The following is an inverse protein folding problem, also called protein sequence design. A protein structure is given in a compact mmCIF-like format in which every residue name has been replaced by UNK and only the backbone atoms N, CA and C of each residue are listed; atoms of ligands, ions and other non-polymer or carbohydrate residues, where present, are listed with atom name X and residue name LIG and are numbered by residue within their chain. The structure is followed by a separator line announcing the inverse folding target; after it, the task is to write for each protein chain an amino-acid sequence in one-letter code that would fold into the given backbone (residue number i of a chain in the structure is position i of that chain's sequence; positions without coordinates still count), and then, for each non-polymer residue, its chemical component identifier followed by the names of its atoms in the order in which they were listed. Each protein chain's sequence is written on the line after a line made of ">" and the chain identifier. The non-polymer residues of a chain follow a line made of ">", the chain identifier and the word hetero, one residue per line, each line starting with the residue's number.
data_IF_784752463326
#
_entry.id   IF_784752463326
#
_cell.length_a   1.000
_cell.length_b   1.000
_cell.length_c   1.000
_cell.angle_alpha   90.00
_cell.angle_beta   90.00
_cell.angle_gamma   90.00
#
_symmetry.space_group_name_H-M   'P 1'
#
loop_
_entity.id
_entity.type
_entity.pdbx_description
1 polymer ?
#
# COMPACT_ATOMS: atom_id res chain seq x y z
N UNK A 1 54.09 12.45 54.94
CA UNK A 1 53.65 11.38 54.65
C UNK A 1 54.10 12.19 53.11
N UNK A 2 55.38 12.07 52.95
CA UNK A 2 55.70 12.62 51.22
C UNK A 2 54.45 11.59 50.38
N UNK A 3 53.97 11.96 50.03
CA UNK A 3 53.03 11.67 48.49
C UNK A 3 53.59 12.16 46.86
N UNK A 4 54.70 11.46 46.59
CA UNK A 4 55.45 11.71 45.59
C UNK A 4 54.14 11.50 44.42
N UNK A 5 53.58 12.64 44.01
CA UNK A 5 52.21 12.80 43.15
C UNK A 5 52.98 11.96 41.58
N UNK A 6 52.00 11.15 41.11
CA UNK A 6 53.05 10.01 40.27
C UNK A 6 51.45 10.45 38.58
N UNK A 7 52.18 10.21 37.76
CA UNK A 7 50.95 10.74 36.25
C UNK A 7 51.53 9.32 35.86
N UNK A 8 50.27 8.88 35.64
CA UNK A 8 50.17 7.38 34.66
C UNK A 8 50.41 8.03 32.51
N UNK A 9 51.68 7.52 32.92
CA UNK A 9 52.54 7.18 31.43
C UNK A 9 52.36 5.75 30.67
N UNK A 10 52.28 6.28 29.44
CA UNK A 10 51.72 5.36 28.66
C UNK A 10 53.74 4.31 27.72
N UNK A 11 54.05 3.04 28.07
CA UNK A 11 55.06 3.18 27.36
C UNK A 11 55.01 1.72 26.38
N UNK A 12 55.72 1.49 25.36
CA UNK A 12 55.25 0.98 23.96
C UNK A 12 56.97 0.04 24.13
N UNK A 13 56.75 -1.42 23.79
CA UNK A 13 57.61 -1.77 22.93
C UNK A 13 58.01 -2.12 21.18
N UNK A 14 58.93 -2.86 20.55
CA UNK A 14 58.74 -2.99 19.35
C UNK A 14 58.01 -4.33 18.89
N UNK A 15 57.48 -4.70 19.95
CA UNK A 15 56.88 -6.18 19.72
C UNK A 15 55.25 -6.18 19.82
N UNK A 16 55.02 -4.96 19.88
CA UNK A 16 53.81 -4.32 20.60
C UNK A 16 52.97 -4.45 21.41
N UNK A 17 53.89 -4.44 22.75
CA UNK A 17 53.61 -4.66 23.95
C UNK A 17 53.33 -3.16 24.97
N UNK A 18 52.25 -2.96 25.56
CA UNK A 18 51.51 -1.58 25.67
C UNK A 18 51.16 -2.06 27.43
N UNK A 19 51.91 -0.95 28.13
CA UNK A 19 51.51 -0.83 29.36
C UNK A 19 51.55 0.45 30.15
N UNK A 20 50.70 0.95 31.06
CA UNK A 20 51.23 1.98 31.70
C UNK A 20 51.66 2.18 32.73
N UNK A 21 52.40 2.90 33.38
CA UNK A 21 53.54 2.86 34.55
C UNK A 21 53.52 4.73 35.24
N UNK A 22 52.94 3.87 36.60
CA UNK A 22 53.28 5.18 37.66
C UNK A 22 54.30 5.97 37.48
N UNK A 23 54.87 6.85 37.10
CA UNK A 23 55.79 7.66 37.01
C UNK A 23 55.70 8.99 37.38
N UNK A 24 57.07 9.42 38.82
CA UNK A 24 57.07 11.20 38.70
C UNK A 24 56.91 12.07 37.32
N UNK A 25 56.69 13.25 37.35
CA UNK A 25 56.71 13.80 36.44
C UNK A 25 57.99 14.25 35.93
N UNK A 26 58.08 14.31 34.52
CA UNK A 26 59.29 13.83 33.39
C UNK A 26 60.42 12.65 34.14
N UNK A 27 60.34 11.79 34.76
CA UNK A 27 60.57 10.91 34.82
C UNK A 27 60.81 9.98 33.63
N UNK A 28 61.50 9.16 33.59
CA UNK A 28 62.12 8.45 32.43
C UNK A 28 61.47 7.03 32.79
N UNK A 29 60.85 6.52 31.08
CA UNK A 29 60.00 4.77 31.13
C UNK A 29 61.60 4.26 31.89
N UNK A 30 61.35 2.68 32.34
CA UNK A 30 62.43 1.47 32.38
C UNK A 30 63.22 1.81 30.83
N UNK A 31 63.99 0.87 31.37
CA UNK A 31 64.94 0.22 29.61
C UNK A 31 64.04 -0.44 28.89
N UNK A 32 64.57 -0.67 27.65
CA UNK A 32 63.46 -0.63 26.68
C UNK A 32 62.30 -0.69 26.73
N UNK A 33 61.20 0.37 27.21
CA UNK A 33 60.61 1.30 27.17
C UNK A 33 60.34 2.49 26.66
N UNK A 34 59.94 2.53 25.58
CA UNK A 34 59.38 4.20 24.87
C UNK A 34 58.16 4.63 24.61
N UNK A 35 58.16 5.88 25.02
CA UNK A 35 56.80 6.70 24.89
C UNK A 35 56.54 6.95 23.87
N UNK A 36 56.51 6.47 23.04
CA UNK A 36 55.96 6.69 21.62
C UNK A 36 55.76 5.08 21.26
N UNK A 37 54.59 5.35 20.52
CA UNK A 37 53.90 3.78 19.54
C UNK A 37 54.57 3.53 17.87
N UNK A 38 55.57 4.74 17.80
CA UNK A 38 56.34 4.35 16.48
C UNK A 38 57.53 3.46 16.67
N UNK A 39 57.65 2.86 18.13
CA UNK A 39 58.65 1.94 17.94
C UNK A 39 57.81 0.57 17.48
N UNK A 40 56.58 0.38 17.29
CA UNK A 40 55.89 -1.05 17.19
C UNK A 40 56.44 -0.99 16.04
N UNK A 41 56.48 -2.09 15.29
CA UNK A 41 57.31 -2.46 13.77
C UNK A 41 56.02 -3.02 13.51
N UNK A 42 54.88 -3.63 13.55
CA UNK A 42 54.05 -3.66 13.34
C UNK A 42 52.55 -3.05 13.26
N UNK A 43 52.31 -2.23 12.31
CA UNK A 43 51.02 -1.10 12.26
C UNK A 43 49.36 -1.67 12.96
N UNK A 44 49.24 -3.45 12.48
CA UNK A 44 48.22 -3.59 13.18
C UNK A 44 47.90 -3.56 14.69
N UNK A 45 49.62 -3.55 15.71
CA UNK A 45 49.45 -3.28 16.59
C UNK A 45 49.99 -2.15 17.33
N UNK A 46 49.77 -1.52 16.32
CA UNK A 46 49.79 0.05 16.96
C UNK A 46 48.75 1.55 17.03
N UNK A 47 47.69 0.32 16.84
CA UNK A 47 46.45 1.19 17.13
C UNK A 47 46.05 1.26 18.64
N UNK A 48 44.98 2.08 18.60
CA UNK A 48 44.67 2.61 19.88
C UNK A 48 43.57 1.55 20.54
N UNK A 49 42.98 1.20 19.76
CA UNK A 49 42.35 -0.18 20.30
C UNK A 49 42.97 -1.62 20.95
N UNK A 50 44.01 -1.91 19.88
CA UNK A 50 44.81 -2.95 20.27
C UNK A 50 45.91 -2.85 21.18
N UNK A 51 46.19 -1.68 21.49
CA UNK A 51 46.82 -0.93 22.46
C UNK A 51 46.19 -0.99 23.88
N UNK A 52 44.90 -0.77 24.18
CA UNK A 52 43.84 -0.22 25.01
C UNK A 52 43.67 -1.90 25.73
N UNK A 53 43.42 -2.41 24.38
CA UNK A 53 42.93 -4.07 24.53
C UNK A 53 44.42 -4.75 25.87
N UNK A 54 45.39 -4.79 24.79
CA UNK A 54 46.76 -5.08 25.87
C UNK A 54 46.79 -4.50 27.40
N UNK A 55 46.67 -2.97 27.05
CA UNK A 55 47.07 -2.78 28.84
C UNK A 55 46.25 -3.10 29.86
N UNK A 56 44.87 -3.03 29.20
CA UNK A 56 43.72 -3.63 30.32
C UNK A 56 43.46 -5.13 30.13
N UNK A 57 43.66 -5.76 28.84
CA UNK A 57 43.49 -7.26 29.07
C UNK A 57 41.72 -7.55 28.63
N UNK A 58 40.94 -6.00 28.50
CA UNK A 58 39.89 -6.03 27.95
C UNK A 58 39.46 -6.55 26.23
N UNK A 59 38.57 -7.18 25.90
CA UNK A 59 38.56 -7.65 24.54
C UNK A 59 37.28 -7.02 24.00
N UNK A 60 37.14 -6.16 23.23
CA UNK A 60 35.89 -5.19 22.74
C UNK A 60 35.79 -6.09 21.43
N UNK A 61 34.95 -7.43 22.18
CA UNK A 61 34.13 -7.69 21.10
C UNK A 61 32.77 -7.59 20.89
N UNK A 62 32.43 -6.46 19.70
CA UNK A 62 30.83 -6.03 19.47
C UNK A 62 31.27 -5.64 17.91
N UNK A 63 31.12 -6.36 16.44
CA UNK A 63 30.46 -6.38 15.53
C UNK A 63 29.28 -5.50 15.81
N UNK A 64 29.05 -4.04 15.28
CA UNK A 64 27.63 -3.79 15.56
C UNK A 64 26.95 -4.19 14.19
N UNK A 65 26.31 -4.73 14.58
CA UNK A 65 24.93 -5.45 13.80
C UNK A 65 24.50 -4.12 13.77
N UNK A 66 23.88 -3.51 12.65
CA UNK A 66 22.97 -2.41 11.84
C UNK A 66 21.53 -3.13 12.07
N UNK A 67 21.15 -2.90 13.13
CA UNK A 67 19.26 -3.34 13.05
C UNK A 67 18.91 -2.89 12.33
N UNK A 68 18.01 -3.54 10.85
CA UNK A 68 16.85 -3.12 9.92
C UNK A 68 16.29 -2.07 10.86
N UNK A 69 16.56 -1.22 10.10
CA UNK A 69 14.97 0.44 11.00
C UNK A 69 14.41 -0.33 10.11
N UNK A 70 13.34 -0.81 11.17
CA UNK A 70 11.45 -0.77 10.96
C UNK A 70 11.05 0.37 10.62
N UNK A 71 10.29 0.80 9.33
CA UNK A 71 9.64 2.29 9.82
C UNK A 71 8.86 2.69 10.36
N UNK A 72 9.39 3.85 10.99
CA UNK A 72 9.37 4.75 11.84
C UNK A 72 7.92 4.57 11.76
N UNK A 73 6.50 5.34 13.05
CA UNK A 73 5.29 5.23 13.08
C UNK A 73 4.92 6.35 11.84
N UNK A 74 6.05 7.14 11.86
CA UNK A 74 5.67 8.54 11.16
C UNK A 74 5.60 7.81 9.77
N UNK A 75 6.35 7.22 9.29
CA UNK A 75 6.45 6.99 8.08
C UNK A 75 5.12 5.79 7.41
N UNK A 76 4.85 5.21 8.91
CA UNK A 76 3.39 4.19 8.38
C UNK A 76 2.41 5.45 8.09
N UNK A 77 2.02 6.66 8.97
CA UNK A 77 0.93 7.80 9.10
C UNK A 77 1.01 8.08 7.95
N UNK A 78 2.39 8.15 7.32
CA UNK A 78 2.88 9.28 5.96
C UNK A 78 1.94 7.95 4.62
N UNK A 79 2.36 7.03 4.58
CA UNK A 79 1.67 6.06 3.72
C UNK A 79 0.20 5.74 4.15
N UNK A 80 -0.04 5.39 5.47
CA UNK A 80 -1.73 5.78 5.40
C UNK A 80 -2.29 7.13 5.15
N UNK A 81 -2.22 8.10 5.06
CA UNK A 81 -2.68 9.64 4.13
C UNK A 81 -2.63 9.41 3.29
N UNK A 82 -1.95 8.76 2.50
CA UNK A 82 -1.08 8.57 0.89
C UNK A 82 -2.44 7.62 0.21
N UNK A 83 -2.49 6.65 1.10
CA UNK A 83 -3.37 5.67 0.87
C UNK A 83 -4.92 6.04 0.81
N UNK A 84 -4.90 7.07 2.33
CA UNK A 84 -6.91 7.53 2.32
C UNK A 84 -7.18 8.05 1.27
N UNK A 85 -5.98 9.64 0.54
CA UNK A 85 -5.70 10.27 -0.30
C UNK A 85 -5.98 9.50 -1.66
N UNK A 86 -5.50 8.33 -1.87
CA UNK A 86 -6.01 7.45 -3.11
C UNK A 86 -7.52 7.00 -2.99
N UNK A 87 -7.82 6.51 -1.98
CA UNK A 87 -9.03 5.64 -1.64
C UNK A 87 -9.94 6.91 -1.72
N UNK A 88 -9.93 8.38 -1.23
CA UNK A 88 -11.35 9.20 -1.60
C UNK A 88 -11.41 9.63 -2.96
N UNK A 89 -10.38 9.83 -3.57
CA UNK A 89 -10.33 9.72 -4.79
C UNK A 89 -11.08 8.72 -5.97
N UNK A 90 -10.81 7.43 -5.77
CA UNK A 90 -11.59 6.32 -6.21
C UNK A 90 -13.13 6.05 -5.50
N UNK A 91 -13.63 6.93 -4.48
CA UNK A 91 -14.69 6.93 -3.75
C UNK A 91 -15.12 8.00 -4.59
N UNK A 92 -15.06 8.97 -4.48
CA UNK A 92 -15.42 10.18 -6.24
C UNK A 92 -15.57 9.63 -7.18
N UNK A 93 -14.92 9.15 -7.97
CA UNK A 93 -14.85 8.65 -9.39
C UNK A 93 -16.16 7.67 -8.87
N UNK A 94 -15.84 6.87 -8.20
CA UNK A 94 -17.07 5.39 -8.25
C UNK A 94 -18.48 6.52 -8.20
N UNK A 95 -18.60 7.22 -7.03
CA UNK A 95 -19.98 8.24 -6.98
C UNK A 95 -20.56 8.80 -8.16
N UNK A 96 -19.34 9.39 -8.96
CA UNK A 96 -19.65 10.00 -10.42
C UNK A 96 -20.10 8.78 -11.62
N UNK A 97 -19.65 7.60 -11.16
CA UNK A 97 -20.00 6.67 -11.91
C UNK A 97 -21.20 6.21 -11.94
N UNK A 98 -21.76 5.62 -10.46
CA UNK A 98 -22.72 5.52 -10.49
C UNK A 98 -24.00 6.35 -10.71
N UNK A 99 -23.77 7.71 -10.61
CA UNK A 99 -24.99 8.74 -10.98
C UNK A 99 -25.06 8.56 -12.42
N UNK A 100 -24.15 8.15 -13.17
CA UNK A 100 -24.24 7.99 -14.92
C UNK A 100 -24.71 6.79 -15.07
N UNK A 101 -24.80 5.74 -14.59
CA UNK A 101 -25.46 4.49 -14.53
C UNK A 101 -26.51 4.63 -14.28
N UNK A 102 -26.90 5.28 -12.81
CA UNK A 102 -28.44 5.23 -12.63
C UNK A 102 -29.25 6.24 -14.03
N UNK A 103 -28.89 7.37 -14.49
CA UNK A 103 -29.02 8.57 -15.49
C UNK A 103 -29.30 7.31 -16.75
N UNK A 104 -28.21 6.46 -16.70
CA UNK A 104 -28.65 5.54 -17.77
C UNK A 104 -29.64 4.50 -18.12
N UNK A 105 -29.66 4.05 -16.87
CA UNK A 105 -30.78 3.27 -16.46
C UNK A 105 -32.04 3.83 -16.52
N UNK A 106 -32.27 5.17 -15.71
CA UNK A 106 -33.77 5.61 -16.09
C UNK A 106 -33.85 6.31 -17.42
N UNK A 107 -33.50 6.32 -18.79
CA UNK A 107 -33.61 6.77 -20.00
C UNK A 107 -33.84 5.93 -20.09
N UNK A 108 -33.27 4.31 -20.16
CA UNK A 108 -33.57 2.91 -20.62
C UNK A 108 -34.74 2.49 -20.22
N UNK A 109 -35.84 2.87 -19.15
CA UNK A 109 -36.68 2.58 -18.47
C UNK A 109 -37.39 2.86 -19.19
N UNK A 110 -37.65 4.65 -19.41
CA UNK A 110 -38.72 5.40 -19.99
C UNK A 110 -38.64 4.92 -21.73
N UNK A 111 -37.26 4.78 -22.02
CA UNK A 111 -37.48 4.19 -23.74
C UNK A 111 -38.11 2.64 -23.99
N UNK A 112 -38.23 1.95 -22.78
CA UNK A 112 -39.09 0.88 -23.17
C UNK A 112 -40.48 0.79 -22.97
N UNK A 113 -40.85 1.67 -21.79
CA UNK A 113 -42.16 2.27 -21.45
C UNK A 113 -42.79 3.06 -22.87
N UNK A 114 -42.11 3.50 -23.38
CA UNK A 114 -42.11 4.26 -24.96
C UNK A 114 -42.54 2.92 -25.84
N UNK A 115 -41.35 2.19 -26.22
CA UNK A 115 -41.87 0.76 -27.10
C UNK A 115 -42.79 0.26 -26.69
N UNK A 116 -42.95 0.15 -25.73
CA UNK A 116 -44.75 -0.63 -25.30
C UNK A 116 -45.71 -0.33 -25.67
N UNK A 117 -45.22 1.19 -25.41
CA UNK A 117 -46.63 2.00 -26.23
C UNK A 117 -46.69 1.83 -27.44
N UNK A 118 -46.05 1.97 -28.11
CA UNK A 118 -45.41 1.89 -29.24
C UNK A 118 -46.07 0.76 -30.67
N UNK A 119 -45.87 -0.34 -29.33
CA UNK A 119 -46.57 -1.87 -29.83
C UNK A 119 -47.78 -2.00 -29.87
N UNK A 120 -48.56 -1.16 -28.80
CA UNK A 120 -50.19 -1.21 -28.25
C UNK A 120 -50.42 -0.55 -29.61
N UNK A 121 -49.87 0.96 -30.05
CA UNK A 121 -51.09 1.39 -31.05
C UNK A 121 -50.82 0.70 -32.21
N UNK A 122 -49.18 0.01 -32.34
CA UNK A 122 -49.06 -0.84 -33.49
C UNK A 122 -50.42 -2.04 -33.88
N UNK A 123 -50.54 -2.72 -32.93
CA UNK A 123 -51.76 -3.52 -32.74
C UNK A 123 -52.98 -3.13 -32.74
N UNK A 124 -53.44 -2.23 -32.28
CA UNK A 124 -54.71 -1.50 -32.76
C UNK A 124 -54.59 -0.69 -34.29
N UNK A 125 -53.92 -0.50 -34.63
CA UNK A 125 -53.43 0.11 -36.22
C UNK A 125 -53.97 -0.84 -36.98
N UNK A 126 -53.20 -2.33 -36.65
CA UNK A 126 -53.24 -3.18 -37.51
C UNK A 126 -54.92 -3.93 -37.50
N UNK A 127 -55.91 -3.69 -36.31
CA UNK A 127 -57.15 -4.28 -36.29
C UNK A 127 -57.70 -3.62 -37.03
N UNK A 128 -57.57 -1.93 -36.79
CA UNK A 128 -58.67 -1.19 -37.86
C UNK A 128 -58.38 -1.32 -39.12
N UNK A 129 -56.76 -1.63 -39.34
CA UNK A 129 -56.31 -1.78 -41.01
C UNK A 129 -57.02 -3.00 -41.37
N UNK A 130 -57.44 -4.17 -40.77
CA UNK A 130 -58.06 -5.20 -41.19
C UNK A 130 -59.60 -5.05 -41.08
N UNK A 131 -60.15 -4.47 -40.25
CA UNK A 131 -61.63 -3.83 -40.15
C UNK A 131 -61.84 -2.78 -41.57
N UNK A 132 -60.96 -2.57 -42.04
CA UNK A 132 -60.96 -1.51 -43.36
C UNK A 132 -60.38 -2.41 -44.64
N UNK A 133 -60.83 -3.32 -44.68
CA UNK A 133 -60.25 -4.07 -45.43
C UNK A 133 -58.66 -3.81 -46.27
N UNK A 134 -57.82 -3.08 -45.78
CA UNK A 134 -56.67 -2.96 -46.29
C UNK A 134 -55.12 -4.07 -46.01
N UNK A 135 -55.43 -4.91 -45.36
CA UNK A 135 -54.57 -5.90 -45.00
C UNK A 135 -55.27 -7.58 -44.80
N UNK A 136 -54.83 -8.32 -45.36
CA UNK A 136 -55.84 -9.62 -45.64
C UNK A 136 -55.63 -10.49 -43.84
N UNK A 137 -56.77 -11.02 -43.94
CA UNK A 137 -56.82 -11.77 -42.70
C UNK A 137 -55.14 -12.78 -42.23
N UNK A 138 -54.31 -13.03 -43.24
CA UNK A 138 -52.98 -13.70 -42.80
C UNK A 138 -52.07 -13.23 -42.57
N UNK A 139 -52.31 -12.03 -43.32
CA UNK A 139 -51.08 -10.79 -43.02
C UNK A 139 -51.09 -10.48 -41.28
N UNK A 140 -52.65 -9.69 -41.25
CA UNK A 140 -52.88 -9.29 -39.86
C UNK A 140 -52.58 -10.72 -38.79
N UNK A 141 -52.92 -11.89 -39.12
CA UNK A 141 -52.61 -12.85 -37.77
C UNK A 141 -50.91 -13.12 -37.61
N UNK A 142 -50.00 -13.03 -39.15
CA UNK A 142 -48.85 -13.00 -38.99
C UNK A 142 -47.50 -11.63 -37.77
N UNK A 143 -48.79 -10.54 -38.57
CA UNK A 143 -48.32 -9.31 -37.81
C UNK A 143 -48.81 -8.92 -36.34
N UNK A 144 -49.86 -9.60 -35.63
CA UNK A 144 -50.63 -9.69 -34.36
C UNK A 144 -49.98 -10.35 -33.65
N UNK A 145 -49.40 -11.57 -33.61
CA UNK A 145 -48.52 -12.95 -33.57
C UNK A 145 -47.04 -11.94 -33.27
N UNK A 146 -46.57 -11.50 -34.13
CA UNK A 146 -45.31 -10.51 -34.40
C UNK A 146 -45.67 -9.67 -32.96
N UNK A 147 -46.61 -9.16 -32.71
CA UNK A 147 -46.45 -7.59 -32.10
C UNK A 147 -46.75 -8.56 -30.50
N UNK A 148 -47.42 -9.54 -30.60
CA UNK A 148 -47.99 -10.27 -29.22
C UNK A 148 -46.43 -10.93 -29.18
N UNK A 149 -45.26 -10.83 -29.92
CA UNK A 149 -44.08 -11.89 -29.42
C UNK A 149 -43.40 -10.53 -28.70
N UNK A 150 -43.26 -9.47 -29.52
CA UNK A 150 -42.32 -8.37 -28.98
C UNK A 150 -42.86 -7.35 -27.53
N UNK A 151 -43.96 -7.70 -27.86
CA UNK A 151 -44.29 -7.25 -26.24
C UNK A 151 -44.49 -8.43 -25.66
N UNK A 152 -44.09 -9.76 -25.25
CA UNK A 152 -43.81 -10.52 -24.34
C UNK A 152 -42.07 -10.29 -24.54
N UNK A 153 -41.21 -10.25 -25.14
CA UNK A 153 -40.00 -10.26 -24.99
C UNK A 153 -39.75 -8.45 -24.15
N UNK A 154 -40.71 -7.48 -24.46
CA UNK A 154 -40.21 -6.11 -23.92
C UNK A 154 -40.76 -6.41 -22.37
N UNK A 155 -41.71 -7.25 -22.34
CA UNK A 155 -42.02 -7.68 -20.96
C UNK A 155 -41.07 -8.25 -19.63
N UNK A 156 -40.42 -9.23 -20.46
CA UNK A 156 -39.29 -9.76 -20.24
C UNK A 156 -37.87 -8.70 -19.95
N UNK A 157 -37.77 -8.14 -20.72
CA UNK A 157 -36.73 -7.16 -20.54
C UNK A 157 -36.85 -6.43 -19.10
N UNK A 158 -38.42 -5.79 -19.22
CA UNK A 158 -38.26 -5.06 -18.08
C UNK A 158 -38.10 -5.56 -16.65
N UNK A 159 -39.09 -6.86 -16.28
CA UNK A 159 -38.64 -7.59 -15.67
C UNK A 159 -37.03 -7.39 -15.16
N UNK A 160 -36.27 -8.39 -16.19
CA UNK A 160 -34.51 -8.29 -15.96
C UNK A 160 -34.41 -6.94 -15.13
N UNK A 161 -34.61 -5.83 -15.91
CA UNK A 161 -34.46 -4.60 -15.56
C UNK A 161 -34.51 -4.38 -13.94
N UNK A 162 -35.75 -4.28 -14.14
CA UNK A 162 -36.35 -4.44 -12.46
C UNK A 162 -35.45 -5.29 -11.67
N UNK A 163 -35.42 -6.36 -11.72
CA UNK A 163 -34.22 -7.89 -11.08
C UNK A 163 -33.24 -6.65 -10.57
N UNK A 164 -32.34 -7.02 -11.48
CA UNK A 164 -30.84 -6.31 -12.27
C UNK A 164 -30.56 -5.07 -11.26
N UNK A 165 -32.00 -3.91 -11.30
CA UNK A 165 -31.75 -2.60 -9.93
C UNK A 165 -32.23 -2.78 -8.84
N UNK A 166 -32.91 -4.06 -8.30
CA UNK A 166 -33.16 -4.21 -6.79
C UNK A 166 -31.74 -3.72 -6.45
N UNK A 167 -32.29 -3.21 -4.82
CA UNK A 167 -31.15 -2.63 -4.26
C UNK A 167 -30.71 -4.42 -3.26
N UNK A 168 -29.11 -4.51 -3.65
CA UNK A 168 -28.21 -5.93 -3.29
C UNK A 168 -28.65 -5.71 -1.47
N UNK A 169 -29.12 -6.83 -0.32
CA UNK A 169 -29.01 -7.03 0.62
C UNK A 169 -28.38 -6.01 1.52
N UNK A 170 -27.73 -5.36 2.26
CA UNK A 170 -26.83 -5.16 3.03
C UNK A 170 -26.02 -6.34 3.80
N UNK A 171 -25.09 -6.79 3.62
CA UNK A 171 -24.27 -8.00 3.94
C UNK A 171 -24.04 -7.05 5.18
N UNK A 172 -25.09 -8.02 6.33
CA UNK A 172 -24.26 -7.50 7.96
C UNK A 172 -23.58 -7.79 8.27
N UNK A 173 -22.28 -6.82 8.74
CA UNK A 173 -21.76 -6.40 8.70
C UNK A 173 -21.38 -7.82 10.27
N UNK A 174 -20.71 -8.67 10.58
CA UNK A 174 -20.53 -9.26 11.58
C UNK A 174 -19.71 -8.80 12.40
N UNK A 175 -19.48 -7.76 12.92
CA UNK A 175 -18.35 -7.43 13.95
C UNK A 175 -17.59 -8.33 14.47
N UNK A 176 -15.82 -8.31 14.68
CA UNK A 176 -15.78 -8.82 15.82
C UNK A 176 -14.68 -7.78 16.28
#
# INVERSE_FOLDING_TARGET
>A
MDTTETIPTWGYKADGSAKIFDLAPGAALPESWSASPTVITDPALATADALTMRATGLTFAHAIEEPASEPSAVDELLAALTEIDRLKAVIETGSAENERLIAEIDAAEAALGDASTAMADLRDSLAKAHEDGRVNAAERDAAKAAVEALTADLAQVKADLDEATKPKPAAAAKGR
#
